data_IF_938547392813
#
_entry.id   IF_938547392813
#
_cell.length_a   1.000
_cell.length_b   1.000
_cell.length_c   1.000
_cell.angle_alpha   90.00
_cell.angle_beta   90.00
_cell.angle_gamma   90.00
#
_symmetry.space_group_name_H-M   'P 1'
#
loop_
_entity.id
_entity.type
_entity.pdbx_description
1 polymer ?
#
# COMPACT_ATOMS: atom_id res chain seq x y z
N UNK A 1 20.51 -2.16 11.62
CA UNK A 1 20.22 -1.98 10.13
C UNK A 1 19.47 -0.80 10.15
N UNK A 2 18.92 -0.24 11.00
CA UNK A 2 18.24 1.03 11.04
C UNK A 2 19.69 1.83 11.81
N UNK A 3 20.22 1.43 12.99
CA UNK A 3 21.39 2.93 12.99
C UNK A 3 22.22 2.45 11.73
N UNK A 4 22.06 1.90 10.71
CA UNK A 4 23.42 2.32 9.76
C UNK A 4 22.79 2.80 8.42
N UNK A 5 21.14 3.19 8.55
CA UNK A 5 20.91 3.97 7.89
C UNK A 5 20.53 5.57 8.26
N UNK A 6 20.46 5.66 9.63
CA UNK A 6 20.78 7.02 10.47
C UNK A 6 22.02 7.65 10.40
N UNK A 7 22.94 6.56 10.47
CA UNK A 7 24.51 7.17 10.17
C UNK A 7 24.66 7.24 8.49
N UNK A 8 24.13 7.41 7.91
CA UNK A 8 24.58 7.73 6.27
C UNK A 8 23.58 8.94 5.94
N UNK A 9 22.12 9.16 6.49
CA UNK A 9 21.48 10.62 6.29
C UNK A 9 21.73 11.04 7.78
N UNK A 10 22.61 12.29 8.33
CA UNK A 10 23.27 12.73 9.35
C UNK A 10 22.08 14.22 9.46
N UNK A 11 21.22 14.74 8.58
CA UNK A 11 20.51 15.86 8.51
C UNK A 11 18.81 14.88 8.24
N UNK A 12 18.27 16.10 8.75
CA UNK A 12 16.58 15.46 8.75
C UNK A 12 15.77 15.61 7.13
N UNK A 13 16.60 16.81 6.58
CA UNK A 13 16.51 16.49 4.77
C UNK A 13 16.71 15.20 4.57
N UNK A 14 18.33 15.04 4.20
CA UNK A 14 18.87 13.72 3.97
C UNK A 14 17.65 12.25 4.41
N UNK A 15 17.18 12.33 5.80
CA UNK A 15 16.37 11.09 6.18
C UNK A 15 15.08 10.90 5.19
N UNK A 16 14.26 12.99 5.46
CA UNK A 16 13.17 12.66 4.51
C UNK A 16 13.45 12.37 3.03
N UNK A 17 14.78 12.65 2.48
CA UNK A 17 15.00 12.63 0.62
C UNK A 17 15.06 10.90 0.78
N UNK A 18 15.75 10.48 1.62
CA UNK A 18 15.64 8.88 1.57
C UNK A 18 14.41 8.00 1.75
N UNK A 19 13.87 8.61 2.80
CA UNK A 19 12.21 8.02 2.88
C UNK A 19 11.64 8.06 1.96
N UNK A 20 11.33 9.13 1.25
CA UNK A 20 10.74 9.85 -0.11
C UNK A 20 11.00 8.90 -1.39
N UNK A 21 12.65 8.66 -1.41
CA UNK A 21 12.85 7.62 -2.28
C UNK A 21 12.79 6.15 -2.33
N UNK A 22 12.53 5.96 -0.85
CA UNK A 22 11.98 4.66 -0.64
C UNK A 22 10.58 4.23 -0.71
N UNK A 23 10.32 5.31 -0.66
CA UNK A 23 8.14 5.10 -0.57
C UNK A 23 7.48 5.28 -2.42
N UNK A 24 8.28 6.27 -2.97
CA UNK A 24 8.27 6.32 -4.48
C UNK A 24 8.85 4.80 -4.88
N UNK A 25 10.08 4.32 -4.85
CA UNK A 25 10.53 3.06 -5.39
C UNK A 25 9.69 1.94 -5.21
N UNK A 26 9.38 1.69 -3.94
CA UNK A 26 8.03 0.86 -3.18
C UNK A 26 6.94 1.02 -4.28
N UNK A 27 6.52 2.40 -4.41
CA UNK A 27 5.23 2.53 -5.27
C UNK A 27 5.15 2.12 -6.73
N UNK A 28 6.29 2.29 -6.94
CA UNK A 28 6.73 2.25 -8.71
C UNK A 28 6.44 0.63 -9.21
N UNK A 29 7.51 0.22 -8.06
CA UNK A 29 7.56 -1.37 -8.10
C UNK A 29 5.99 -2.31 -8.28
N UNK A 30 5.29 -1.70 -7.12
CA UNK A 30 3.70 -2.16 -6.68
C UNK A 30 3.03 -1.81 -7.68
N UNK A 31 2.49 -0.71 -8.07
CA UNK A 31 1.46 -0.04 -8.58
C UNK A 31 1.91 0.03 -10.04
N UNK A 32 3.28 0.16 -10.50
CA UNK A 32 3.45 0.66 -11.82
C UNK A 32 3.93 -0.51 -12.87
N UNK A 33 4.81 -1.24 -11.78
CA UNK A 33 5.59 -3.01 -12.70
C UNK A 33 4.76 -3.81 -12.20
N UNK A 34 3.96 -4.43 -10.73
CA UNK A 34 2.97 -5.60 -10.80
C UNK A 34 4.18 -6.24 -10.01
N UNK A 35 4.90 -5.82 -9.54
CA UNK A 35 6.23 -6.50 -8.79
C UNK A 35 6.37 -6.37 -7.30
N UNK A 36 5.86 -7.40 -6.59
CA UNK A 36 5.59 -7.43 -5.26
C UNK A 36 6.57 -7.98 -4.07
N UNK A 37 8.03 -8.04 -4.04
CA UNK A 37 8.42 -7.79 -2.95
C UNK A 37 8.43 -8.63 -2.37
N UNK A 38 8.23 -10.30 -2.10
CA UNK A 38 7.31 -11.27 -1.19
C UNK A 38 8.30 -11.43 0.38
N UNK A 39 9.11 -10.76 0.30
CA UNK A 39 9.85 -10.92 1.71
C UNK A 39 11.12 -9.70 1.73
N UNK A 40 9.95 -8.54 2.04
CA UNK A 40 10.54 -7.50 2.28
C UNK A 40 10.47 -6.58 3.63
N UNK A 41 11.51 -6.90 3.89
CA UNK A 41 12.24 -6.39 5.48
C UNK A 41 13.14 -5.60 5.88
N UNK A 42 13.25 -4.62 7.29
CA UNK A 42 14.74 -4.30 7.09
C UNK A 42 15.52 -4.47 6.61
N UNK A 43 15.67 -6.17 6.56
CA UNK A 43 17.33 -6.77 6.23
C UNK A 43 17.16 -6.57 4.82
N UNK A 44 16.26 -6.67 3.84
CA UNK A 44 16.23 -7.04 2.60
C UNK A 44 16.88 -5.29 1.90
N UNK A 45 16.74 -4.10 2.82
CA UNK A 45 16.70 -2.62 2.00
C UNK A 45 17.93 -2.36 2.73
N UNK A 46 18.90 -2.17 1.88
CA UNK A 46 20.30 -0.84 2.28
C UNK A 46 20.18 0.21 1.59
N UNK A 47 21.24 1.03 2.56
CA UNK A 47 21.12 2.31 2.10
C UNK A 47 22.93 2.17 1.42
N UNK A 48 23.07 2.77 0.82
CA UNK A 48 24.72 3.25 -0.02
C UNK A 48 24.46 4.63 -0.55
N UNK A 49 25.77 4.85 -0.81
CA UNK A 49 25.88 6.43 -1.71
C UNK A 49 26.28 6.19 -3.10
N UNK A 50 26.23 6.84 -3.95
CA UNK A 50 26.85 7.30 -4.86
C UNK A 50 27.94 8.02 -4.97
N UNK A 51 28.91 7.93 -6.09
CA UNK A 51 30.17 8.62 -6.16
C UNK A 51 30.29 10.13 -5.88
N UNK A 52 28.75 10.87 -6.41
CA UNK A 52 28.68 11.96 -5.73
C UNK A 52 28.51 12.31 -4.55
N UNK A 53 28.42 10.99 -3.55
CA UNK A 53 27.90 10.56 -1.46
C UNK A 53 26.12 11.10 -1.86
N UNK A 54 25.41 11.17 -2.50
CA UNK A 54 23.66 10.93 -2.18
C UNK A 54 23.58 9.69 -2.37
N UNK A 55 22.92 9.41 -1.37
CA UNK A 55 22.06 8.34 -0.59
C UNK A 55 21.58 7.99 -2.10
N UNK A 56 21.61 6.23 -1.77
CA UNK A 56 21.24 4.90 -2.87
C UNK A 56 20.31 3.84 -1.61
N UNK A 57 19.27 3.79 -2.49
CA UNK A 57 18.30 2.78 -1.85
C UNK A 57 18.87 1.39 -2.81
N UNK A 58 19.57 0.31 -2.06
CA UNK A 58 19.48 -1.32 -2.46
C UNK A 58 18.03 -1.84 -1.82
N UNK A 59 17.55 -2.91 -3.07
CA UNK A 59 16.52 -3.99 -2.21
C UNK A 59 17.12 -4.76 -2.83
N UNK A 60 17.07 -5.98 -1.60
CA UNK A 60 18.15 -7.27 -1.69
C UNK A 60 17.17 -8.70 -1.66
N UNK A 61 17.86 -9.83 -2.07
CA UNK A 61 16.70 -10.93 -1.93
C UNK A 61 15.22 -10.83 -2.60
N UNK A 62 15.66 -10.43 -3.94
CA UNK A 62 14.55 -11.02 -4.64
C UNK A 62 14.27 -12.06 -5.19
N UNK A 63 14.53 -13.31 -4.30
CA UNK A 63 14.05 -14.70 -4.50
C UNK A 63 12.71 -15.40 -3.97
N UNK A 64 12.10 -14.37 -3.26
CA UNK A 64 10.75 -14.13 -3.58
C UNK A 64 9.79 -13.46 -4.15
N UNK A 65 9.31 -13.36 -5.33
CA UNK A 65 8.71 -12.03 -5.89
C UNK A 65 7.62 -12.30 -6.56
N UNK A 66 6.03 -11.84 -6.10
CA UNK A 66 4.66 -12.14 -6.65
C UNK A 66 4.24 -10.85 -7.67
N UNK A 67 4.00 -11.35 -8.89
CA UNK A 67 2.97 -10.48 -9.95
C UNK A 67 1.53 -11.49 -9.85
N UNK A 68 0.58 -9.96 -10.25
CA UNK A 68 -0.81 -10.25 -10.34
C UNK A 68 -1.25 -10.37 -11.73
N UNK A 69 -2.05 -10.83 -11.93
CA UNK A 69 -2.79 -10.65 -13.49
C UNK A 69 -2.76 -9.39 -13.50
N UNK A 70 -3.15 -9.16 -14.95
CA UNK A 70 -3.82 -7.51 -15.35
C UNK A 70 -4.77 -7.33 -14.52
N UNK A 71 -5.40 -8.46 -14.94
CA UNK A 71 -6.94 -8.25 -14.21
C UNK A 71 -6.78 -7.37 -12.65
N UNK A 72 -6.52 -8.70 -11.84
CA UNK A 72 -6.36 -8.47 -10.82
C UNK A 72 -5.90 -7.55 -9.96
N UNK A 73 -4.50 -7.08 -10.37
CA UNK A 73 -3.62 -6.09 -10.29
C UNK A 73 -4.21 -4.53 -10.60
N UNK A 74 -5.25 -4.54 -11.57
CA UNK A 74 -5.97 -3.55 -12.28
C UNK A 74 -7.14 -3.28 -10.99
N UNK A 75 -7.84 -4.48 -10.91
CA UNK A 75 -8.70 -4.03 -9.38
C UNK A 75 -8.26 -3.80 -8.08
N UNK A 76 -7.09 -4.32 -7.57
CA UNK A 76 -6.22 -3.75 -6.35
C UNK A 76 -5.83 -2.05 -6.77
N UNK A 77 -5.52 -2.05 -7.95
CA UNK A 77 -5.62 -0.45 -8.17
C UNK A 77 -6.39 0.79 -7.82
N UNK A 78 -7.49 -0.13 -8.78
CA UNK A 78 -8.58 0.77 -8.76
C UNK A 78 -9.62 0.49 -6.63
N UNK A 79 -9.90 -0.44 -6.68
CA UNK A 79 -10.26 -0.53 -5.08
C UNK A 79 -8.80 0.48 -3.95
N UNK A 80 -8.14 0.76 -4.28
CA UNK A 80 -7.09 1.25 -3.68
C UNK A 80 -7.21 2.73 -4.01
N UNK A 81 -7.73 2.81 -5.39
CA UNK A 81 -7.64 4.36 -6.11
C UNK A 81 -9.17 4.87 -5.47
N UNK A 82 -10.30 4.45 -4.96
CA UNK A 82 -11.25 4.53 -4.29
C UNK A 82 -11.20 4.66 -3.15
N UNK A 83 -10.81 3.94 -2.05
CA UNK A 83 -10.46 3.80 -0.71
C UNK A 83 -9.13 5.83 -0.70
N UNK A 84 -8.14 6.08 -1.42
CA UNK A 84 -7.62 7.17 -0.96
C UNK A 84 -8.64 8.52 -1.37
N UNK A 85 -9.96 8.10 -2.44
CA UNK A 85 -10.96 9.20 -3.09
C UNK A 85 -11.95 9.10 -2.19
N UNK A 86 -11.82 8.59 -0.88
CA UNK A 86 -13.27 7.78 -0.03
C UNK A 86 -14.25 8.23 -0.08
N UNK A 87 -14.12 7.42 -1.67
CA UNK A 87 -15.04 6.51 -2.05
C UNK A 87 -15.56 5.10 -1.45
N UNK A 88 -15.07 5.21 -0.23
CA UNK A 88 -15.28 3.49 0.45
C UNK A 88 -16.33 2.30 0.29
N UNK A 89 -17.73 3.22 0.07
CA UNK A 89 -18.61 2.14 -0.61
C UNK A 89 -18.27 1.62 -1.97
N UNK A 90 -17.72 1.98 -2.93
CA UNK A 90 -17.31 2.18 -4.56
C UNK A 90 -16.18 0.88 -4.67
N UNK A 91 -15.27 1.09 -3.44
CA UNK A 91 -14.16 0.64 -3.08
C UNK A 91 -14.63 -0.90 -2.44
N UNK A 92 -15.36 -1.05 -1.86
CA UNK A 92 -16.46 -2.51 -1.06
C UNK A 92 -16.99 -2.86 -2.27
N UNK A 93 -17.32 -2.20 -3.29
CA UNK A 93 -18.47 -3.05 -4.26
C UNK A 93 -17.78 -3.86 -5.39
N UNK A 94 -16.20 -3.12 -5.58
CA UNK A 94 -15.29 -3.58 -6.29
C UNK A 94 -14.39 -5.03 -5.41
N UNK A 95 -14.37 -4.92 -4.18
CA UNK A 95 -13.83 -6.55 -3.60
C UNK A 95 -14.49 -7.02 -3.76
N UNK A 96 -16.08 -6.71 -3.72
CA UNK A 96 -17.37 -8.56 -3.83
C UNK A 96 -16.84 -8.55 -5.33
N UNK A 97 -17.39 -7.95 -6.32
CA UNK A 97 -16.72 -7.93 -7.63
C UNK A 97 -15.56 -9.05 -8.12
N UNK A 98 -14.41 -8.61 -7.22
CA UNK A 98 -13.32 -9.08 -7.60
C UNK A 98 -13.14 -10.47 -7.40
N UNK A 99 -14.05 -10.90 -6.26
CA UNK A 99 -14.63 -12.46 -5.53
C UNK A 99 -15.53 -13.05 -5.57
N UNK A 100 -16.48 -12.16 -6.34
CA UNK A 100 -18.17 -12.36 -6.85
C UNK A 100 -18.14 -14.02 -6.60
N UNK A 101 -17.24 -14.58 -7.78
CA UNK A 101 -17.36 -16.54 -8.38
C UNK A 101 -16.92 -17.17 -7.07
N UNK A 102 -16.72 -16.47 -5.66
CA UNK A 102 -15.63 -17.16 -4.79
C UNK A 102 -16.93 -16.66 -3.63
N UNK A 103 -17.51 -15.76 -3.84
CA UNK A 103 -17.79 -15.17 -2.21
C UNK A 103 -19.48 -15.94 -2.01
N UNK A 104 -19.79 -16.52 -1.13
CA UNK A 104 -21.39 -16.55 -0.67
C UNK A 104 -21.76 -14.94 0.37
N UNK A 105 -21.48 -14.09 -0.26
CA UNK A 105 -22.04 -12.76 0.22
C UNK A 105 -23.21 -13.04 1.25
N UNK A 106 -23.32 -12.77 2.42
CA UNK A 106 -24.65 -12.22 2.64
C UNK A 106 -25.25 -11.28 2.95
N UNK A 107 -24.47 -10.04 3.20
CA UNK A 107 -24.79 -8.99 2.63
C UNK A 107 -23.74 -7.95 2.23
N UNK A 108 -24.31 -7.71 0.59
CA UNK A 108 -23.40 -6.87 -0.13
C UNK A 108 -23.11 -5.66 0.53
N UNK A 109 -24.75 -5.07 0.52
CA UNK A 109 -24.73 -3.76 1.06
C UNK A 109 -24.07 -3.34 2.62
N UNK A 110 -24.44 -4.34 3.16
CA UNK A 110 -23.87 -3.88 4.68
C UNK A 110 -22.62 -3.78 4.54
N UNK A 111 -21.60 -4.74 3.98
CA UNK A 111 -20.58 -4.99 3.80
C UNK A 111 -19.82 -3.55 3.35
N UNK A 112 -20.29 -2.97 1.81
CA UNK A 112 -20.16 -1.80 1.50
C UNK A 112 -20.39 -0.51 2.24
N UNK A 113 -21.10 -0.59 2.64
CA UNK A 113 -21.71 0.71 4.01
C UNK A 113 -20.25 0.38 4.95
N UNK A 114 -20.48 -0.84 5.81
CA UNK A 114 -19.14 -0.62 6.33
C UNK A 114 -17.63 -0.23 6.18
N UNK A 115 -17.40 -0.56 5.05
CA UNK A 115 -16.13 -0.49 4.23
C UNK A 115 -16.33 1.45 3.61
N UNK A 116 -17.34 2.01 3.88
CA UNK A 116 -18.23 3.55 3.60
C UNK A 116 -17.42 4.02 4.83
N UNK A 117 -17.98 3.56 5.59
CA UNK A 117 -17.93 4.34 7.30
C UNK A 117 -16.91 4.51 7.47
N UNK A 118 -15.83 3.46 7.15
CA UNK A 118 -14.24 3.00 7.68
C UNK A 118 -13.51 3.85 6.84
N UNK A 119 -14.05 4.47 5.49
CA UNK A 119 -13.01 5.23 4.50
C UNK A 119 -13.21 6.47 5.10
N UNK A 120 -14.64 6.89 5.16
CA UNK A 120 -15.25 8.71 6.31
C UNK A 120 -14.37 8.49 7.51
N UNK A 121 -14.40 7.83 7.60
CA UNK A 121 -13.38 8.07 9.83
C UNK A 121 -12.27 8.50 9.02
N UNK A 122 -11.51 7.64 8.56
CA UNK A 122 -10.43 7.88 8.02
C UNK A 122 -9.74 8.97 7.50
N UNK A 123 -10.87 9.80 6.38
CA UNK A 123 -11.19 11.15 6.41
C UNK A 123 -10.85 12.06 7.15
N UNK A 124 -11.43 11.74 8.24
CA UNK A 124 -11.75 12.59 9.58
C UNK A 124 -11.07 12.62 10.89
N UNK A 125 -9.77 11.60 10.33
CA UNK A 125 -9.06 11.00 11.07
C UNK A 125 -7.42 11.15 10.53
N UNK A 126 -6.48 12.14 10.39
CA UNK A 126 -5.64 12.65 9.81
C UNK A 126 -4.40 11.10 9.59
N UNK A 127 -4.46 10.21 10.64
CA UNK A 127 -3.16 9.75 11.19
C UNK A 127 -3.95 8.09 11.00
N UNK A 128 -5.02 8.09 10.48
CA UNK A 128 -5.64 6.85 10.15
C UNK A 128 -5.02 5.76 9.31
N UNK A 129 -4.83 6.64 7.95
CA UNK A 129 -4.27 5.55 6.91
C UNK A 129 -2.30 5.63 7.39
N UNK A 130 -2.12 5.98 8.41
CA UNK A 130 -0.39 5.71 9.09
C UNK A 130 -0.85 4.43 10.10
N UNK A 131 -1.86 3.88 9.97
CA UNK A 131 -2.59 2.61 11.15
C UNK A 131 -2.76 1.89 10.09
N UNK A 132 -2.00 1.46 8.55
CA UNK A 132 -2.53 0.44 7.63
C UNK A 132 -2.75 -0.77 8.72
N UNK A 133 -1.77 -1.55 9.22
CA UNK A 133 -2.64 -2.61 9.70
C UNK A 133 -3.51 -2.63 10.66
N UNK A 134 -4.06 -1.56 10.96
CA UNK A 134 -5.52 -1.24 11.54
C UNK A 134 -6.50 -1.39 10.59
N UNK A 135 -6.03 -0.59 9.85
CA UNK A 135 -7.40 -0.48 8.32
C UNK A 135 -7.27 -1.71 7.87
N UNK A 136 -6.46 -2.57 7.28
CA UNK A 136 -6.55 -4.49 7.13
C UNK A 136 -7.39 -4.90 7.77
N UNK A 137 -6.90 -4.85 9.33
CA UNK A 137 -7.81 -5.74 10.16
C UNK A 137 -9.14 -5.12 10.60
N UNK A 138 -9.53 -4.17 9.93
CA UNK A 138 -11.36 -3.66 10.08
C UNK A 138 -12.17 -3.98 8.78
N UNK A 139 -10.72 -3.98 7.64
CA UNK A 139 -11.34 -4.96 6.56
C UNK A 139 -11.31 -6.19 6.27
N UNK A 140 -10.63 -6.77 7.14
CA UNK A 140 -10.57 -8.25 7.35
C UNK A 140 -12.08 -8.66 8.48
N UNK A 141 -12.44 -8.09 9.63
CA UNK A 141 -13.36 -8.38 10.34
C UNK A 141 -14.81 -8.13 9.25
N UNK A 142 -14.62 -6.66 8.79
CA UNK A 142 -15.92 -6.61 7.80
C UNK A 142 -16.10 -7.55 6.74
N UNK A 143 -15.03 -8.52 6.43
CA UNK A 143 -15.66 -9.83 5.12
C UNK A 143 -15.92 -10.37 6.00
N UNK A 144 -15.06 -10.86 6.98
CA UNK A 144 -15.75 -12.00 7.72
C UNK A 144 -17.09 -12.04 8.22
N UNK A 145 -17.52 -10.63 8.70
CA UNK A 145 -19.20 -10.36 9.39
C UNK A 145 -20.16 -11.08 8.33
N UNK A 146 -20.53 -10.24 7.08
CA UNK A 146 -20.55 -10.07 5.20
C UNK A 146 -20.13 -11.44 4.61
N UNK A 147 -19.26 -12.52 4.99
CA UNK A 147 -18.94 -13.44 4.13
C UNK A 147 -18.52 -13.56 2.81
N UNK A 148 -17.80 -12.05 3.14
CA UNK A 148 -16.96 -11.54 1.99
C UNK A 148 -15.68 -12.02 1.84
N UNK A 149 -15.01 -13.18 0.57
CA UNK A 149 -13.65 -13.11 0.82
C UNK A 149 -12.69 -12.31 0.00
N UNK A 150 -11.81 -11.62 1.04
CA UNK A 150 -10.57 -11.06 0.29
C UNK A 150 -9.59 -11.10 -0.55
N UNK A 151 -9.60 -11.19 -1.55
CA UNK A 151 -8.69 -11.00 -2.73
C UNK A 151 -6.92 -11.62 -1.63
N UNK A 152 -6.69 -12.56 -2.29
CA UNK A 152 -4.85 -12.66 -1.37
C UNK A 152 -4.43 -11.49 -1.83
N UNK A 153 -4.48 -11.46 -3.18
CA UNK A 153 -3.16 -10.13 -3.88
C UNK A 153 -3.49 -8.83 -2.52
N UNK A 154 -4.68 -8.40 -2.65
CA UNK A 154 -5.21 -7.22 -1.70
C UNK A 154 -4.46 -7.07 -0.08
N UNK A 155 -4.37 -8.15 0.43
CA UNK A 155 -3.86 -8.59 1.81
C UNK A 155 -2.02 -8.58 1.54
N UNK A 156 -1.90 -9.58 0.58
CA UNK A 156 -0.18 -8.81 0.35
C UNK A 156 0.11 -7.59 0.52
N UNK A 157 -0.29 -6.94 -0.79
CA UNK A 157 -0.27 -5.61 -0.72
C UNK A 157 -0.50 -4.95 0.33
N UNK A 158 -1.31 -5.16 1.40
CA UNK A 158 -1.37 -3.80 2.20
C UNK A 158 -0.38 -4.56 3.36
N UNK A 159 -0.08 -5.79 3.24
CA UNK A 159 0.91 -6.22 4.20
C UNK A 159 2.07 -5.63 3.50
N UNK A 160 2.86 -5.69 2.50
CA UNK A 160 3.87 -4.85 1.88
C UNK A 160 3.95 -3.27 2.37
N UNK A 161 2.95 -2.75 2.01
CA UNK A 161 2.60 -1.37 2.60
C UNK A 161 3.25 -1.43 3.96
N UNK A 162 2.81 -2.16 4.73
CA UNK A 162 2.82 -2.06 6.11
C UNK A 162 4.09 -1.87 6.92
N UNK A 163 4.78 -2.92 6.00
CA UNK A 163 6.49 -3.44 6.24
C UNK A 163 7.16 -1.63 5.64
N UNK A 164 6.65 -1.10 4.77
CA UNK A 164 7.54 0.03 4.17
C UNK A 164 7.05 0.81 5.14
N UNK A 165 5.75 1.26 5.64
CA UNK A 165 5.82 2.02 6.66
C UNK A 165 6.48 2.01 7.91
N UNK A 166 6.44 0.48 8.58
CA UNK A 166 7.02 0.46 9.29
C UNK A 166 8.80 0.67 9.46
N UNK A 167 9.48 0.49 8.20
CA UNK A 167 10.74 1.14 7.94
C UNK A 167 11.15 2.33 7.66
N UNK A 168 10.13 2.81 7.17
CA UNK A 168 10.05 4.89 6.78
C UNK A 168 9.79 5.10 8.35
N UNK A 169 8.89 4.77 9.30
CA UNK A 169 9.07 5.42 10.20
C UNK A 169 10.02 5.29 11.25
N UNK A 170 11.26 3.84 11.12
CA UNK A 170 12.39 3.75 11.67
C UNK A 170 13.67 4.66 11.67
N UNK A 171 13.38 5.35 10.04
CA UNK A 171 14.41 6.52 8.97
C UNK A 171 13.85 7.83 9.61
N UNK A 172 12.86 7.97 9.74
CA UNK A 172 12.01 9.16 10.13
C UNK A 172 10.73 9.23 10.48
N UNK A 173 10.61 9.46 11.80
CA UNK A 173 9.04 9.42 12.02
C UNK A 173 8.30 10.26 12.46
N UNK A 174 8.80 11.54 11.33
CA UNK A 174 7.58 12.47 10.39
C UNK A 174 7.34 12.26 8.91
N UNK A 175 8.16 11.08 8.83
CA UNK A 175 7.77 10.70 7.74
C UNK A 175 6.14 10.09 7.04
N UNK A 176 5.21 10.37 6.05
CA UNK A 176 4.15 9.69 5.68
C UNK A 176 4.22 9.23 4.23
N UNK A 177 3.67 7.95 4.39
CA UNK A 177 3.92 7.08 2.83
C UNK A 177 2.17 7.53 2.26
N UNK A 178 1.00 7.54 2.96
CA UNK A 178 0.05 7.62 2.01
C UNK A 178 0.24 8.68 1.05
N UNK A 179 0.43 10.31 1.67
CA UNK A 179 0.01 11.05 0.43
C UNK A 179 0.65 10.76 -0.98
N UNK A 180 2.24 9.90 -0.98
CA UNK A 180 2.95 9.40 -2.18
C UNK A 180 2.16 8.45 -2.71
N UNK A 181 1.62 7.79 -2.07
CA UNK A 181 0.98 6.46 -2.47
C UNK A 181 0.20 6.61 -3.28
N UNK A 182 -0.99 7.48 -2.39
CA UNK A 182 -1.90 8.49 -3.22
C UNK A 182 -1.48 8.34 -5.02
N UNK A 183 -0.56 9.42 -4.88
CA UNK A 183 -0.54 10.29 -6.11
C UNK A 183 -0.36 9.05 -7.23
N UNK A 184 0.44 8.33 -6.56
CA UNK A 184 0.77 6.54 -7.67
C UNK A 184 -0.27 6.21 -8.07
N UNK A 185 -1.04 5.74 -6.86
CA UNK A 185 -2.39 5.09 -7.36
C UNK A 185 -3.46 5.68 -8.14
N UNK A 186 -3.71 6.87 -7.87
CA UNK A 186 -4.57 7.93 -8.63
C UNK A 186 -3.85 8.16 -10.28
N UNK A 187 -2.62 8.30 -10.30
CA UNK A 187 -2.18 8.36 -11.81
C UNK A 187 -2.73 7.07 -12.70
N UNK A 188 -1.97 5.51 -11.82
CA UNK A 188 -2.10 4.40 -12.74
C UNK A 188 -3.93 4.06 -12.63
N UNK A 189 -4.83 4.30 -11.66
CA UNK A 189 -5.99 4.40 -11.98
C UNK A 189 -6.65 4.99 -13.05
N UNK A 190 -6.70 6.22 -13.33
CA UNK A 190 -6.50 7.43 -14.04
C UNK A 190 -6.60 6.87 -15.68
N UNK A 191 -4.92 6.04 -15.95
CA UNK A 191 -4.58 5.55 -16.77
C UNK A 191 -5.31 4.38 -17.47
N UNK A 192 -5.81 3.30 -17.05
CA UNK A 192 -6.38 2.74 -17.03
C UNK A 192 -8.27 3.18 -17.28
N UNK A 193 -8.65 3.77 -16.92
CA UNK A 193 -9.95 4.32 -17.40
C UNK A 193 -9.69 4.89 -18.41
N UNK A 194 -8.85 5.49 -18.72
CA UNK A 194 -8.72 6.44 -19.81
C UNK A 194 -8.34 5.13 -21.50
N UNK A 195 -8.03 3.66 -20.95
CA UNK A 195 -7.52 2.72 -21.85
C UNK A 195 -9.18 2.00 -22.53
N UNK A 196 -10.20 1.93 -21.32
CA UNK A 196 -11.18 1.50 -21.68
C UNK A 196 -12.36 2.06 -22.14
#
# INVERSE_FOLDING_TARGET
MVEWAAGLAETAEERQQLCNTGIDAFCEMLFVHNFVHGDLHPGNVLVTTTADGSPRLAFLDAGIVVSYSEFDHGMLIDILGHFLNYEGYEGGALMIEQTAAQSDVSDAHGFCTKIGEMVNFARDTPTFFDQVGTSISMICNAACDHRVRVHAGFISIALSVKVVEGIVIQVDPAAVVAPRAKAVVIRESLKRKGRA
#
